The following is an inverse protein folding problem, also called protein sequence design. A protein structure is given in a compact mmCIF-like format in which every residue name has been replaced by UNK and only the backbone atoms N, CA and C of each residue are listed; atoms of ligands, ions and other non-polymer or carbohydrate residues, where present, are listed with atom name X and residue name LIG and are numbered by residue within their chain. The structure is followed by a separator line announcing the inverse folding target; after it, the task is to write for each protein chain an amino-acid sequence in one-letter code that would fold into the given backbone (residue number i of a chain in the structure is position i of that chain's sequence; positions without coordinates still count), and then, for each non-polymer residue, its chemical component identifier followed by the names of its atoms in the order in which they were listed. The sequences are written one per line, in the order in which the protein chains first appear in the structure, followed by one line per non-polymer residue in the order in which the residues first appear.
data_IF_556258207319
#
_entry.id   IF_556258207319
#
_cell.length_a   1.000
_cell.length_b   1.000
_cell.length_c   1.000
_cell.angle_alpha   90.00
_cell.angle_beta   90.00
_cell.angle_gamma   90.00
#
_symmetry.space_group_name_H-M   'P 1'
#
loop_
_entity.id
_entity.type
_entity.pdbx_description
1 polymer ?
#
# COMPACT_ATOMS: atom_id res chain seq x y z
N UNK A 1 -14.97 -1.78 -61.49
CA UNK A 1 -13.47 -1.39 -60.81
C UNK A 1 -13.55 -1.27 -60.09
N UNK A 2 -13.44 -1.98 -59.00
CA UNK A 2 -12.75 -2.10 -57.32
C UNK A 2 -11.81 -0.80 -56.85
N UNK A 3 -12.07 0.10 -56.40
CA UNK A 3 -11.18 1.04 -55.90
C UNK A 3 -10.93 0.73 -54.50
N UNK A 4 -9.81 -0.07 -54.25
CA UNK A 4 -9.20 -0.40 -52.84
C UNK A 4 -8.85 0.90 -52.33
N UNK A 5 -9.22 1.53 -51.54
CA UNK A 5 -8.20 2.77 -50.73
C UNK A 5 -7.37 2.01 -50.37
N UNK A 6 -5.90 2.27 -50.76
CA UNK A 6 -4.67 2.53 -50.13
C UNK A 6 -4.79 2.97 -48.90
N UNK A 7 -4.89 2.28 -47.85
CA UNK A 7 -4.77 3.04 -46.22
C UNK A 7 -3.74 3.99 -46.10
N UNK A 8 -3.29 5.23 -45.94
CA UNK A 8 -2.16 6.12 -46.03
C UNK A 8 -1.43 5.32 -44.81
N UNK A 9 -0.45 5.46 -44.76
CA UNK A 9 0.78 4.67 -44.10
C UNK A 9 0.81 5.55 -43.11
N UNK A 10 0.62 5.06 -41.87
CA UNK A 10 0.64 5.65 -40.50
C UNK A 10 1.66 5.76 -40.41
N UNK A 11 2.54 6.79 -39.72
CA UNK A 11 4.65 6.82 -39.45
C UNK A 11 4.15 6.26 -37.52
N UNK A 12 5.31 5.39 -37.55
CA UNK A 12 5.70 4.79 -36.43
C UNK A 12 4.95 5.26 -35.26
N UNK A 13 5.16 7.04 -35.03
CA UNK A 13 4.92 6.99 -33.80
C UNK A 13 3.31 7.53 -33.36
N UNK A 14 2.26 7.37 -34.92
CA UNK A 14 1.34 7.37 -34.33
C UNK A 14 0.63 6.10 -34.05
N UNK A 15 1.08 4.48 -34.72
CA UNK A 15 0.97 3.49 -34.17
C UNK A 15 1.24 3.64 -32.61
N UNK A 16 2.78 3.93 -32.27
CA UNK A 16 2.74 3.75 -30.68
C UNK A 16 1.56 4.40 -29.78
N UNK A 17 1.20 5.90 -30.76
CA UNK A 17 -0.44 6.35 -30.07
C UNK A 17 -1.67 5.53 -29.56
N UNK A 18 -1.96 4.75 -30.83
CA UNK A 18 -2.48 3.97 -31.06
C UNK A 18 -2.76 2.59 -30.17
N UNK A 19 -1.32 2.03 -30.01
CA UNK A 19 -1.04 1.01 -28.92
C UNK A 19 -1.21 1.14 -27.71
N UNK A 20 -0.53 2.59 -27.37
CA UNK A 20 -0.48 2.96 -25.92
C UNK A 20 -2.38 3.48 -25.40
N UNK A 21 -3.36 3.85 -26.39
CA UNK A 21 -5.00 3.99 -26.35
C UNK A 21 -5.53 2.68 -26.00
N UNK A 22 -4.99 1.49 -27.15
CA UNK A 22 -5.96 0.33 -26.87
C UNK A 22 -5.39 -0.50 -25.56
N UNK A 23 -4.23 -0.25 -25.14
CA UNK A 23 -3.59 -0.73 -23.77
C UNK A 23 -4.55 -0.32 -22.70
N UNK A 24 -4.63 1.08 -22.70
CA UNK A 24 -5.32 1.95 -21.87
C UNK A 24 -6.61 1.06 -21.78
N UNK A 25 -7.46 1.50 -23.00
CA UNK A 25 -9.09 0.95 -23.13
C UNK A 25 -9.26 -0.47 -22.71
N UNK A 26 -8.55 -1.48 -23.36
CA UNK A 26 -8.74 -2.99 -22.77
C UNK A 26 -8.45 -3.20 -21.71
N UNK A 27 -7.74 -2.31 -20.91
CA UNK A 27 -7.78 -3.21 -19.86
C UNK A 27 -8.19 -2.12 -18.28
N UNK A 28 -8.44 -0.43 -18.89
CA UNK A 28 -8.64 -0.04 -17.57
C UNK A 28 -10.22 0.82 -18.49
N UNK A 29 -10.24 1.21 -19.18
CA UNK A 29 -11.44 1.98 -19.82
C UNK A 29 -12.60 1.99 -20.85
N UNK A 30 -13.16 0.46 -20.37
CA UNK A 30 -14.29 0.01 -21.38
C UNK A 30 -15.14 0.74 -20.43
N UNK A 31 -15.39 0.50 -19.19
CA UNK A 31 -16.41 1.34 -19.05
C UNK A 31 -16.53 2.71 -18.93
N UNK A 32 -15.20 3.40 -19.14
CA UNK A 32 -15.67 4.85 -19.30
C UNK A 32 -15.66 4.97 -20.73
N UNK A 33 -15.90 4.20 -21.96
CA UNK A 33 -16.07 4.09 -23.06
C UNK A 33 -17.10 3.61 -23.72
N UNK A 34 -18.00 3.25 -22.62
CA UNK A 34 -19.14 2.39 -22.85
C UNK A 34 -19.19 1.28 -23.55
N UNK A 35 -17.72 0.86 -24.21
CA UNK A 35 -18.28 -0.35 -24.79
C UNK A 35 -18.17 -1.61 -23.69
N UNK A 36 -18.79 -2.68 -24.74
CA UNK A 36 -19.09 -3.94 -24.28
C UNK A 36 -17.54 -4.97 -24.01
N UNK A 37 -17.55 -6.00 -23.12
CA UNK A 37 -16.04 -6.59 -22.92
C UNK A 37 -16.84 -7.85 -22.57
N UNK A 38 -15.65 -8.83 -22.89
CA UNK A 38 -16.58 -10.30 -22.69
C UNK A 38 -15.73 -10.69 -21.10
N UNK A 39 -16.20 -11.84 -20.57
CA UNK A 39 -15.44 -12.66 -19.12
C UNK A 39 -13.97 -12.47 -19.80
N UNK A 40 -13.49 -12.98 -20.97
CA UNK A 40 -12.18 -13.63 -22.00
C UNK A 40 -11.88 -12.08 -21.86
N UNK A 41 -12.19 -11.24 -21.65
CA UNK A 41 -11.68 -9.76 -22.08
C UNK A 41 -11.50 -9.20 -23.43
N UNK A 42 -12.49 -10.07 -24.43
CA UNK A 42 -12.56 -9.04 -26.04
C UNK A 42 -13.58 -8.81 -26.03
N UNK A 43 -12.89 -7.22 -27.02
CA UNK A 43 -14.06 -6.19 -27.34
C UNK A 43 -14.12 -6.21 -28.81
N UNK A 44 -15.26 -6.08 -29.23
CA UNK A 44 -15.41 -6.25 -30.55
C UNK A 44 -14.64 -5.03 -31.40
N UNK A 45 -14.24 -5.42 -32.72
CA UNK A 45 -13.25 -4.55 -33.37
C UNK A 45 -13.69 -3.24 -33.87
N UNK A 46 -15.17 -3.89 -34.56
CA UNK A 46 -16.08 -2.81 -34.76
C UNK A 46 -16.71 -2.01 -33.96
N UNK A 47 -17.10 -2.10 -32.59
CA UNK A 47 -17.60 -1.29 -31.91
C UNK A 47 -16.59 -0.57 -31.35
N UNK A 48 -15.40 -1.29 -31.43
CA UNK A 48 -14.76 -0.02 -30.76
C UNK A 48 -13.97 1.20 -31.45
N UNK A 49 -13.72 0.65 -33.01
CA UNK A 49 -13.49 1.47 -33.89
C UNK A 49 -14.81 2.67 -34.54
N UNK A 50 -15.81 2.48 -33.63
CA UNK A 50 -16.86 3.44 -33.52
C UNK A 50 -17.32 4.54 -32.64
N UNK A 51 -15.86 4.27 -31.72
CA UNK A 51 -16.04 5.09 -30.74
C UNK A 51 -15.32 6.14 -31.41
N UNK A 52 -15.37 7.23 -30.82
CA UNK A 52 -14.86 8.66 -31.14
C UNK A 52 -13.55 8.78 -30.94
N UNK A 53 -12.90 8.47 -29.74
CA UNK A 53 -11.39 7.96 -29.74
C UNK A 53 -10.68 7.12 -30.59
N UNK A 54 -11.27 6.28 -31.32
CA UNK A 54 -10.59 5.02 -31.81
C UNK A 54 -11.20 5.62 -34.13
N UNK A 55 -11.93 6.22 -34.23
CA UNK A 55 -12.78 6.28 -35.39
C UNK A 55 -12.04 6.92 -36.32
N UNK A 56 -10.81 7.02 -35.82
CA UNK A 56 -9.94 7.31 -36.88
C UNK A 56 -8.70 6.88 -37.71
N UNK A 57 -9.02 5.20 -36.96
CA UNK A 57 -8.22 4.59 -37.43
C UNK A 57 -9.02 3.23 -37.77
N UNK A 58 -8.11 2.17 -38.71
CA UNK A 58 -9.04 0.82 -39.34
C UNK A 58 -8.86 -0.24 -38.36
N UNK A 59 -9.47 -1.59 -39.42
CA UNK A 59 -9.16 -2.97 -38.31
C UNK A 59 -7.76 -3.55 -38.96
N UNK A 60 -7.40 -2.84 -40.25
CA UNK A 60 -5.74 -3.36 -40.29
C UNK A 60 -4.79 -2.38 -39.57
N UNK A 61 -5.38 -0.97 -38.92
CA UNK A 61 -3.90 -0.46 -38.18
C UNK A 61 -4.17 -1.18 -36.93
N UNK A 62 -5.35 -2.28 -36.47
CA UNK A 62 -5.59 -2.79 -35.03
C UNK A 62 -4.47 -3.92 -35.42
N UNK A 63 -4.92 -4.91 -36.66
CA UNK A 63 -4.15 -6.18 -37.11
C UNK A 63 -2.77 -4.97 -37.46
N UNK A 64 -2.04 -4.45 -37.39
CA UNK A 64 -0.82 -4.27 -37.65
C UNK A 64 -0.15 -3.62 -36.45
N UNK A 65 -0.60 -3.32 -35.22
CA UNK A 65 -0.32 -2.62 -34.40
C UNK A 65 -0.28 -4.21 -32.87
N UNK A 66 -0.97 -4.98 -33.65
CA UNK A 66 -1.04 -6.91 -32.89
C UNK A 66 0.33 -7.09 -33.71
N UNK A 67 0.43 -7.31 -34.91
CA UNK A 67 1.30 -7.82 -35.34
C UNK A 67 2.60 -7.18 -34.97
N UNK A 68 3.19 -5.79 -34.86
CA UNK A 68 4.17 -5.01 -34.37
C UNK A 68 4.05 -5.00 -33.23
N UNK A 69 3.85 -5.30 -32.29
CA UNK A 69 3.40 -5.23 -31.03
C UNK A 69 5.00 -6.00 -30.80
N UNK A 70 6.73 -5.71 -30.40
CA UNK A 70 7.47 -5.81 -29.97
C UNK A 70 7.02 -6.90 -28.57
N UNK A 71 6.25 -6.27 -27.71
CA UNK A 71 5.41 -6.40 -26.56
C UNK A 71 4.22 -8.04 -26.39
N UNK A 72 4.12 -7.88 -27.47
CA UNK A 72 3.00 -9.08 -27.78
C UNK A 72 1.94 -8.71 -27.03
N UNK A 73 1.26 -7.52 -26.59
CA UNK A 73 0.49 -7.18 -25.29
C UNK A 73 -0.93 -7.45 -25.88
N UNK A 74 -1.22 -7.72 -26.81
CA UNK A 74 -2.69 -8.01 -27.34
C UNK A 74 -3.31 -9.48 -28.22
N UNK A 75 -4.18 -10.03 -28.14
CA UNK A 75 -4.86 -10.85 -28.87
C UNK A 75 -5.97 -10.38 -29.89
N UNK A 76 -5.51 -11.18 -31.37
CA UNK A 76 -7.02 -10.88 -32.06
C UNK A 76 -7.52 -12.72 -31.97
N UNK A 77 -8.91 -13.11 -32.28
CA UNK A 77 -9.84 -13.91 -32.40
C UNK A 77 -11.07 -13.62 -33.63
N UNK A 78 -11.37 -14.53 -33.83
CA UNK A 78 -12.42 -14.25 -35.05
C UNK A 78 -13.45 -15.00 -34.21
N UNK A 79 -14.56 -13.95 -34.04
CA UNK A 79 -15.95 -15.00 -33.08
C UNK A 79 -16.94 -14.86 -34.47
N UNK A 80 -17.60 -16.04 -34.65
CA UNK A 80 -19.13 -15.91 -35.38
C UNK A 80 -18.64 -14.62 -36.83
N UNK A 81 -17.11 -14.96 -37.24
CA UNK A 81 -17.05 -14.13 -38.28
C UNK A 81 -17.04 -12.74 -38.07
N UNK A 82 -16.99 -12.30 -36.89
CA UNK A 82 -16.52 -10.54 -36.54
C UNK A 82 -15.04 -10.81 -35.70
N UNK A 83 -14.19 -9.50 -35.86
CA UNK A 83 -13.26 -9.23 -35.56
C UNK A 83 -13.23 -9.13 -33.46
N UNK A 84 -12.41 -9.79 -32.91
CA UNK A 84 -12.49 -9.31 -31.33
C UNK A 84 -11.10 -9.23 -30.79
N UNK A 85 -10.65 -7.86 -30.19
CA UNK A 85 -9.36 -7.85 -29.74
C UNK A 85 -9.45 -7.58 -28.13
N UNK A 86 -8.41 -8.15 -27.63
CA UNK A 86 -8.15 -8.46 -26.07
C UNK A 86 -6.33 -7.74 -25.72
N UNK A 87 -6.46 -7.66 -24.46
CA UNK A 87 -4.85 -7.14 -23.58
C UNK A 87 -4.66 -8.47 -23.05
N UNK A 88 -3.22 -8.94 -23.11
CA UNK A 88 -3.25 -10.91 -22.72
C UNK A 88 -3.01 -10.36 -21.00
N UNK A 89 -2.90 -9.26 -20.45
CA UNK A 89 -2.74 -9.02 -18.70
C UNK A 89 -3.23 -7.85 -18.85
N UNK A 90 -3.22 -7.67 -17.39
CA UNK A 90 -3.03 -6.27 -16.67
C UNK A 90 -4.29 -5.59 -16.48
N UNK A 91 -5.04 -6.19 -16.44
CA UNK A 91 -6.72 -5.76 -16.17
C UNK A 91 -6.98 -5.18 -14.75
N UNK A 92 -8.04 -4.21 -15.25
CA UNK A 92 -7.95 -3.59 -13.49
C UNK A 92 -9.82 -3.81 -13.65
N UNK A 93 -10.55 -4.50 -14.39
CA UNK A 93 -11.93 -3.95 -14.70
C UNK A 93 -12.50 -5.33 -14.08
N UNK A 94 -13.20 -5.41 -13.23
CA UNK A 94 -14.26 -6.31 -12.47
C UNK A 94 -14.35 -7.53 -13.01
N UNK A 95 -15.01 -7.46 -14.84
CA UNK A 95 -15.32 -8.15 -15.62
C UNK A 95 -14.78 -8.96 -16.07
N UNK A 96 -13.07 -9.05 -16.21
CA UNK A 96 -12.25 -9.95 -16.00
C UNK A 96 -11.60 -10.07 -15.30
N UNK A 97 -11.41 -11.58 -14.85
CA UNK A 97 -10.15 -11.96 -13.61
C UNK A 97 -9.09 -12.60 -14.58
N UNK A 98 -8.35 -11.80 -13.94
CA UNK A 98 -7.10 -11.90 -15.34
C UNK A 98 -6.66 -12.96 -14.88
N UNK A 99 -6.60 -13.85 -13.85
CA UNK A 99 -6.84 -15.41 -13.67
C UNK A 99 -7.44 -16.64 -14.48
N UNK A 100 -8.50 -16.03 -14.78
CA UNK A 100 -9.25 -16.90 -16.25
C UNK A 100 -8.29 -16.98 -17.66
N UNK A 101 -7.25 -15.93 -17.60
CA UNK A 101 -6.59 -15.77 -19.29
C UNK A 101 -5.09 -16.25 -18.87
N UNK A 102 -4.84 -16.69 -17.78
CA UNK A 102 -3.35 -17.06 -16.85
C UNK A 102 -3.54 -18.65 -16.41
N UNK A 103 -2.23 -19.45 -17.05
CA UNK A 103 -2.03 -20.58 -16.62
C UNK A 103 -1.35 -20.82 -15.26
N UNK A 104 -1.93 -21.56 -14.68
CA UNK A 104 -1.17 -22.05 -13.23
C UNK A 104 0.02 -21.81 -13.17
N UNK A 105 1.15 -21.94 -12.99
CA UNK A 105 2.81 -22.45 -12.53
C UNK A 105 2.46 -23.67 -11.67
N UNK A 106 2.15 -25.02 -11.86
CA UNK A 106 2.59 -26.05 -11.15
C UNK A 106 3.70 -26.63 -10.70
N UNK A 107 4.86 -26.85 -11.59
CA UNK A 107 6.30 -26.88 -12.09
C UNK A 107 7.54 -25.57 -12.10
N UNK A 108 7.95 -24.94 -10.84
CA UNK A 108 8.74 -24.16 -10.76
C UNK A 108 10.21 -24.47 -11.31
N UNK A 109 10.47 -25.65 -11.61
CA UNK A 109 11.41 -25.95 -12.47
C UNK A 109 11.58 -25.72 -13.77
N UNK A 110 10.48 -25.45 -14.72
CA UNK A 110 10.46 -24.55 -16.32
C UNK A 110 11.02 -23.58 -15.94
N UNK A 111 10.66 -22.92 -14.98
CA UNK A 111 11.15 -21.18 -14.38
C UNK A 111 12.25 -21.09 -13.97
N UNK A 112 13.62 -21.69 -14.35
CA UNK A 112 14.87 -21.54 -13.08
C UNK A 112 15.38 -20.44 -12.76
N UNK A 113 14.66 -19.29 -13.48
CA UNK A 113 14.99 -17.66 -13.58
C UNK A 113 13.95 -17.09 -13.76
N UNK A 114 13.85 -15.91 -12.59
CA UNK A 114 12.65 -15.38 -12.48
C UNK A 114 12.68 -13.76 -11.52
N UNK A 115 12.69 -12.57 -13.02
CA UNK A 115 13.22 -11.78 -12.21
C UNK A 115 12.63 -10.68 -12.28
N UNK A 116 12.32 -9.80 -11.36
CA UNK A 116 12.05 -8.72 -11.25
C UNK A 116 12.58 -7.39 -12.08
N UNK A 117 12.63 -6.13 -12.93
CA UNK A 117 13.30 -5.29 -13.55
C UNK A 117 12.51 -3.86 -12.53
N UNK A 118 13.43 -3.52 -11.65
CA UNK A 118 13.18 -1.84 -11.38
C UNK A 118 14.58 -0.74 -11.52
N UNK A 119 14.29 0.53 -10.55
CA UNK A 119 15.46 1.56 -10.28
C UNK A 119 15.72 1.13 -9.29
N UNK A 120 17.08 1.59 -8.75
CA UNK A 120 17.71 2.08 -7.84
C UNK A 120 16.78 2.66 -6.59
N UNK A 121 16.14 3.55 -6.76
CA UNK A 121 15.08 4.81 -6.20
C UNK A 121 13.90 3.62 -5.14
N UNK A 122 12.91 3.09 -6.75
CA UNK A 122 12.56 2.19 -5.64
C UNK A 122 13.19 0.59 -4.86
N UNK A 123 14.31 0.54 -5.24
CA UNK A 123 14.95 -0.45 -4.54
C UNK A 123 14.94 -0.30 -3.04
N UNK A 124 15.27 0.88 -2.34
CA UNK A 124 15.23 1.40 -1.05
C UNK A 124 14.26 1.07 -0.27
N UNK A 125 12.79 0.89 -1.19
CA UNK A 125 11.43 0.55 -0.33
C UNK A 125 11.44 -0.84 -0.05
N UNK A 126 11.36 -1.33 -1.79
CA UNK A 126 11.23 -2.93 -2.01
C UNK A 126 12.18 -3.54 -1.26
N UNK A 127 13.29 -3.33 -0.89
CA UNK A 127 14.68 -4.65 -0.37
C UNK A 127 13.87 -4.61 1.38
N UNK A 128 13.02 -3.33 1.81
CA UNK A 128 12.75 -3.48 3.14
C UNK A 128 11.16 -4.37 3.51
N UNK A 129 10.58 -4.00 2.06
CA UNK A 129 8.73 -4.24 2.43
C UNK A 129 8.45 -5.22 1.12
N UNK A 130 8.94 -5.62 0.68
CA UNK A 130 8.96 -6.67 -0.78
C UNK A 130 8.20 -5.90 -1.92
N UNK A 131 8.04 -6.75 -2.84
CA UNK A 131 7.62 -6.15 -4.19
C UNK A 131 5.81 -6.16 -3.70
N UNK A 132 5.70 -4.68 -4.31
CA UNK A 132 3.72 -4.71 -4.12
C UNK A 132 3.36 -4.42 -5.41
N UNK A 133 2.01 -5.32 -5.90
CA UNK A 133 1.43 -4.66 -6.84
C UNK A 133 0.78 -3.66 -7.00
N UNK A 134 0.74 -2.88 -6.26
CA UNK A 134 0.00 -1.55 -6.38
C UNK A 134 -1.45 -1.60 -6.36
N UNK A 135 -1.59 -0.45 -7.37
CA UNK A 135 -3.42 -0.89 -8.47
C UNK A 135 -3.49 -1.77 -9.42
N UNK A 136 -2.34 -2.35 -9.32
CA UNK A 136 -2.60 -3.87 -10.62
C UNK A 136 -3.14 -5.26 -9.88
N UNK A 137 -3.46 -6.08 -10.22
CA UNK A 137 -4.09 -7.14 -9.82
C UNK A 137 -2.88 -7.87 -9.67
N UNK A 138 -1.37 -7.76 -10.01
CA UNK A 138 -0.55 -9.09 -10.20
C UNK A 138 1.05 -8.33 -10.14
N UNK A 139 1.47 -8.46 -9.19
CA UNK A 139 4.02 -8.25 -9.48
C UNK A 139 3.99 -9.14 -10.35
N UNK A 140 4.49 -8.69 -11.76
CA UNK A 140 5.56 -8.91 -12.60
C UNK A 140 6.29 -9.20 -12.59
N UNK A 141 6.86 -10.51 -13.27
CA UNK A 141 8.45 -11.19 -13.40
C UNK A 141 8.46 -11.37 -15.44
N UNK A 142 9.65 -10.99 -15.57
CA UNK A 142 10.48 -11.97 -16.75
C UNK A 142 10.92 -13.42 -16.04
N UNK A 143 10.69 -14.50 -17.13
CA UNK A 143 11.17 -15.85 -17.20
C UNK A 143 12.74 -15.46 -17.48
N UNK A 144 13.87 -14.80 -17.16
CA UNK A 144 14.71 -14.40 -17.74
C UNK A 144 15.43 -12.93 -17.44
N UNK A 145 16.69 -12.57 -17.92
CA UNK A 145 17.22 -11.42 -17.83
C UNK A 145 17.06 -10.84 -19.66
N UNK A 146 16.95 -9.49 -19.18
CA UNK A 146 16.44 -9.12 -20.49
C UNK A 146 17.83 -9.24 -21.91
N UNK A 147 18.65 -9.32 -21.36
CA UNK A 147 19.84 -8.73 -21.87
C UNK A 147 20.00 -10.90 -22.94
N UNK A 148 19.22 -11.94 -22.45
CA UNK A 148 19.37 -12.68 -23.29
C UNK A 148 18.62 -12.76 -24.63
N UNK A 149 18.10 -11.73 -25.03
CA UNK A 149 17.06 -11.70 -26.05
C UNK A 149 16.06 -12.37 -25.82
N UNK A 150 15.53 -13.35 -25.39
CA UNK A 150 14.37 -14.45 -25.20
C UNK A 150 13.28 -13.47 -23.71
N UNK A 151 13.54 -12.51 -23.54
CA UNK A 151 12.48 -11.80 -22.45
C UNK A 151 12.12 -10.55 -23.34
N UNK A 152 11.15 -10.72 -24.12
CA UNK A 152 9.89 -10.02 -24.77
C UNK A 152 9.47 -9.05 -23.56
N UNK A 153 9.08 -8.98 -22.75
CA UNK A 153 7.84 -8.38 -21.92
C UNK A 153 8.19 -9.15 -20.12
N UNK A 154 8.24 -8.02 -18.90
CA UNK A 154 7.89 -8.32 -18.08
C UNK A 154 9.19 -7.55 -17.36
N UNK A 155 10.90 -7.33 -17.94
CA UNK A 155 11.49 -6.18 -17.49
C UNK A 155 12.00 -6.00 -18.68
N UNK A 156 12.35 -4.68 -18.32
CA UNK A 156 13.10 -3.32 -19.22
C UNK A 156 14.53 -3.72 -19.07
N UNK A 157 15.05 -3.31 -20.12
CA UNK A 157 16.62 -3.37 -20.46
C UNK A 157 17.33 -2.04 -19.80
N UNK A 158 16.53 -1.35 -19.51
CA UNK A 158 17.13 -0.23 -19.25
C UNK A 158 16.85 0.03 -17.17
N UNK A 159 16.45 -0.84 -16.80
CA UNK A 159 16.18 -1.19 -15.37
C UNK A 159 17.64 -1.30 -15.00
N UNK A 160 17.79 -0.97 -13.76
CA UNK A 160 18.97 -0.32 -12.91
C UNK A 160 19.36 -1.60 -12.18
N UNK A 161 18.05 -2.04 -11.37
CA UNK A 161 18.42 -3.32 -10.12
C UNK A 161 17.38 -4.59 -10.82
N UNK A 162 18.17 -5.42 -10.52
CA UNK A 162 17.47 -6.97 -11.16
C UNK A 162 17.28 -7.75 -9.55
N UNK A 163 15.17 -8.56 -9.47
CA UNK A 163 15.82 -8.95 -8.43
C UNK A 163 15.19 -10.69 -8.75
N UNK A 164 15.89 -11.56 -8.43
CA UNK A 164 15.53 -12.70 -8.93
C UNK A 164 14.92 -13.31 -7.82
N UNK A 165 13.81 -14.01 -8.66
CA UNK A 165 12.80 -14.32 -7.18
C UNK A 165 12.77 -16.15 -7.02
N UNK A 166 13.10 -16.36 -5.71
CA UNK A 166 12.89 -18.32 -5.26
C UNK A 166 11.44 -18.18 -5.28
N UNK A 167 10.80 -18.93 -6.68
CA UNK A 167 9.49 -19.03 -7.00
C UNK A 167 9.27 -20.72 -5.91
N UNK A 168 9.88 -21.26 -6.29
CA UNK A 168 9.99 -22.90 -5.58
C UNK A 168 9.74 -22.47 -4.18
N UNK A 169 10.82 -21.75 -3.18
CA UNK A 169 10.21 -21.68 -2.06
C UNK A 169 9.41 -20.83 -1.62
N UNK A 170 8.97 -19.57 -2.86
CA UNK A 170 7.83 -19.13 -2.17
C UNK A 170 6.32 -19.99 -2.53
N UNK A 171 6.46 -21.03 -3.54
CA UNK A 171 5.11 -21.62 -3.66
C UNK A 171 4.97 -22.49 -2.79
N UNK A 172 6.35 -22.94 -1.81
CA UNK A 172 5.55 -23.92 -1.15
C UNK A 172 5.35 -22.99 0.41
N UNK A 173 5.61 -21.86 0.39
CA UNK A 173 5.03 -21.20 1.45
C UNK A 173 3.55 -20.56 0.99
N UNK A 174 3.17 -20.80 -0.18
CA UNK A 174 1.75 -21.18 -0.53
C UNK A 174 1.23 -19.98 -1.46
N UNK A 175 1.98 -18.99 -1.92
CA UNK A 175 1.70 -17.96 -2.97
C UNK A 175 1.68 -18.81 -4.23
N UNK A 176 0.51 -18.42 -5.07
CA UNK A 176 0.36 -19.28 -6.51
C UNK A 176 1.23 -18.38 -7.26
N UNK A 177 1.87 -18.60 -8.49
CA UNK A 177 2.56 -18.33 -9.47
C UNK A 177 1.83 -18.70 -11.05
N UNK A 178 1.70 -17.82 -12.07
CA UNK A 178 0.91 -18.01 -13.49
C UNK A 178 1.68 -17.46 -14.51
N UNK A 179 1.60 -17.99 -15.64
CA UNK A 179 2.45 -17.43 -16.81
C UNK A 179 1.05 -16.68 -17.88
N UNK A 180 1.87 -16.06 -17.94
CA UNK A 180 0.09 -14.82 -19.75
C UNK A 180 0.90 -15.45 -20.88
N UNK A 181 -0.15 -15.71 -22.38
CA UNK A 181 0.11 -15.62 -23.15
C UNK A 181 1.52 -15.29 -23.97
N UNK A 182 1.82 -14.26 -23.19
CA UNK A 182 2.89 -13.62 -23.78
C UNK A 182 4.39 -13.69 -22.94
N UNK A 183 4.14 -15.06 -22.08
CA UNK A 183 5.73 -15.31 -21.37
C UNK A 183 5.97 -14.55 -19.83
N UNK A 184 4.77 -13.51 -19.91
CA UNK A 184 5.00 -12.96 -18.42
C UNK A 184 4.60 -13.70 -17.48
N UNK A 185 5.42 -13.53 -15.78
CA UNK A 185 5.18 -14.80 -15.03
C UNK A 185 4.33 -13.58 -13.85
N UNK A 186 3.58 -14.34 -13.14
CA UNK A 186 2.72 -12.89 -12.04
C UNK A 186 2.39 -13.60 -10.70
N UNK A 187 2.50 -13.01 -10.02
CA UNK A 187 1.82 -12.83 -8.58
C UNK A 187 0.66 -12.10 -8.00
N UNK A 188 0.01 -12.77 -7.48
CA UNK A 188 -1.19 -11.82 -6.80
C UNK A 188 0.12 -11.14 -5.13
N UNK A 189 0.91 -12.13 -5.10
CA UNK A 189 1.35 -12.22 -3.59
C UNK A 189 0.02 -12.64 -2.67
N UNK A 190 0.63 -12.37 -0.98
CA UNK A 190 -0.18 -12.59 -0.18
C UNK A 190 -0.51 -10.98 0.17
N UNK A 191 -1.80 -10.61 0.07
CA UNK A 191 -2.08 -9.20 0.31
C UNK A 191 -1.73 -8.41 -0.49
N UNK A 192 -1.40 -8.19 -1.59
CA UNK A 192 -0.43 -7.19 -3.02
C UNK A 192 1.27 -7.32 -2.87
N UNK A 193 1.42 -8.62 -1.70
CA UNK A 193 2.80 -8.73 -1.56
C UNK A 193 3.65 -9.78 -2.10
N UNK A 194 4.81 -9.45 -2.10
CA UNK A 194 6.32 -10.51 -2.22
C UNK A 194 6.70 -10.57 -1.19
N UNK A 195 7.00 -10.94 -0.31
CA UNK A 195 8.50 -10.82 0.47
C UNK A 195 9.23 -10.97 0.07
N UNK A 196 10.07 -9.55 0.58
CA UNK A 196 11.88 -10.11 0.35
C UNK A 196 12.65 -11.30 0.76
N UNK A 197 11.89 -12.70 1.52
CA UNK A 197 12.38 -13.39 1.98
C UNK A 197 12.49 -14.30 0.74
N UNK A 198 12.05 -14.00 -0.18
CA UNK A 198 12.15 -14.74 -1.04
C UNK A 198 12.73 -14.51 -2.47
N UNK A 199 13.70 -13.40 -2.41
CA UNK A 199 14.61 -12.69 -3.14
C UNK A 199 15.72 -13.40 -2.77
N UNK A 200 16.43 -14.26 -4.34
CA UNK A 200 17.34 -15.35 -4.30
C UNK A 200 18.21 -14.42 -4.32
N UNK A 201 18.50 -13.63 -5.53
CA UNK A 201 19.42 -12.65 -6.04
C UNK A 201 19.28 -11.21 -6.84
N UNK A 202 20.81 -10.42 -5.88
CA UNK A 202 20.04 -9.09 -6.63
C UNK A 202 21.07 -8.46 -7.43
N UNK A 203 20.76 -8.06 -8.59
CA UNK A 203 22.08 -7.10 -9.33
C UNK A 203 21.95 -5.87 -9.34
N UNK A 204 22.98 -5.02 -9.15
CA UNK A 204 22.50 -3.19 -9.20
C UNK A 204 23.36 -3.39 -9.98
N UNK A 205 23.22 -2.84 -11.40
CA UNK A 205 24.09 -2.19 -12.36
C UNK A 205 24.66 -3.55 -13.00
N UNK A 206 24.12 -4.77 -13.38
CA UNK A 206 24.43 -5.91 -13.72
C UNK A 206 25.13 -6.43 -12.91
N UNK A 207 25.66 -5.78 -11.14
CA UNK A 207 26.45 -6.62 -10.35
C UNK A 207 26.06 -7.42 -9.46
N UNK A 208 26.30 -9.07 -9.00
CA UNK A 208 25.64 -9.84 -8.27
C UNK A 208 26.00 -8.93 -7.01
N UNK A 209 25.07 -7.98 -5.94
CA UNK A 209 24.74 -7.58 -4.39
C UNK A 209 24.61 -8.29 -3.66
N UNK A 210 25.55 -8.28 -2.76
CA UNK A 210 25.20 -9.15 -1.57
C UNK A 210 24.01 -8.49 -0.61
N UNK A 211 22.89 -9.50 -0.47
CA UNK A 211 21.58 -8.93 0.30
C UNK A 211 21.31 -10.18 1.31
N UNK A 212 21.08 -9.33 2.51
CA UNK A 212 20.41 -9.90 3.67
C UNK A 212 19.07 -9.13 4.11
N UNK A 213 18.01 -9.95 4.06
CA UNK A 213 16.91 -9.07 4.84
C UNK A 213 16.75 -9.77 6.16
N UNK A 214 16.57 -8.64 6.66
CA UNK A 214 16.63 -8.59 8.95
C UNK A 214 16.03 -7.73 9.12
N UNK A 215 14.69 -8.00 9.25
CA UNK A 215 13.53 -6.73 9.64
C UNK A 215 14.07 -6.96 11.39
N UNK A 216 14.01 -5.85 11.86
CA UNK A 216 13.83 -5.33 13.06
C UNK A 216 12.49 -6.44 13.95
N UNK A 217 13.05 -7.19 15.11
CA UNK A 217 12.24 -8.03 16.05
C UNK A 217 11.70 -7.16 17.10
N UNK A 218 10.63 -6.67 16.89
CA UNK A 218 9.87 -6.44 17.80
C UNK A 218 8.21 -7.32 18.42
N UNK A 219 8.63 -7.76 19.72
CA UNK A 219 7.49 -8.51 20.20
C UNK A 219 6.00 -7.77 20.28
N UNK A 220 5.67 -6.34 19.89
CA UNK A 220 4.62 -5.70 19.73
C UNK A 220 4.44 -4.18 19.32
N UNK A 221 3.72 -4.17 18.52
CA UNK A 221 3.26 -2.42 18.21
C UNK A 221 2.04 -2.16 19.68
N UNK A 222 2.15 -0.99 19.62
CA UNK A 222 1.55 -0.47 20.86
C UNK A 222 1.03 0.63 19.58
N UNK A 223 -0.58 0.16 19.26
CA UNK A 223 -1.13 0.83 18.07
C UNK A 223 -1.85 2.14 18.99
N UNK A 224 -1.63 3.56 18.14
CA UNK A 224 -2.21 4.57 18.80
C UNK A 224 -2.85 5.68 18.09
N UNK A 225 -3.95 6.27 18.42
CA UNK A 225 -4.84 7.12 17.49
C UNK A 225 -5.49 7.86 18.45
N UNK A 226 -4.70 9.28 19.09
CA UNK A 226 -5.67 10.12 19.86
C UNK A 226 -7.12 10.66 19.30
N UNK A 227 -8.25 11.26 20.25
CA UNK A 227 -9.02 11.70 19.59
C UNK A 227 -9.00 12.83 20.06
N UNK A 228 -9.47 13.82 19.73
CA UNK A 228 -9.19 15.52 20.23
C UNK A 228 -10.30 16.32 20.21
N UNK A 229 -10.40 17.09 20.90
CA UNK A 229 -11.74 18.12 20.99
C UNK A 229 -11.26 19.04 19.59
N UNK A 230 -12.26 19.72 18.74
CA UNK A 230 -12.36 20.38 17.55
C UNK A 230 -13.47 21.63 17.33
N UNK A 231 -13.14 22.28 16.18
CA UNK A 231 -13.91 23.39 15.82
C UNK A 231 -14.04 23.45 14.56
N UNK A 232 -15.05 23.59 13.49
CA UNK A 232 -15.48 23.40 12.25
C UNK A 232 -14.49 25.19 11.69
N UNK A 233 -13.87 24.84 10.80
CA UNK A 233 -12.88 26.36 10.24
C UNK A 233 -12.17 26.96 10.94
N UNK A 234 -11.68 26.56 12.28
CA UNK A 234 -10.91 27.35 13.58
C UNK A 234 -10.01 26.88 14.19
N UNK A 235 -9.03 27.25 15.32
CA UNK A 235 -8.23 26.74 16.12
C UNK A 235 -9.48 26.81 17.67
N UNK A 236 -8.35 25.70 18.54
CA UNK A 236 -8.55 25.93 19.95
C UNK A 236 -7.76 26.85 20.63
N UNK A 237 -7.82 27.61 21.47
CA UNK A 237 -6.76 27.70 22.02
C UNK A 237 -5.69 26.81 22.71
N UNK A 238 -6.03 25.67 23.07
CA UNK A 238 -5.92 24.38 23.42
C UNK A 238 -6.14 23.07 22.70
N UNK A 239 -6.42 22.44 21.93
CA UNK A 239 -6.63 21.28 21.59
C UNK A 239 -5.78 20.35 22.21
N UNK A 240 -7.40 19.65 22.71
CA UNK A 240 -6.97 18.89 23.81
C UNK A 240 -7.70 17.59 23.56
N UNK A 241 -6.53 16.07 24.22
CA UNK A 241 -7.10 14.80 23.88
C UNK A 241 -8.60 14.28 24.87
N UNK A 242 -9.37 13.73 24.09
CA UNK A 242 -10.83 13.23 24.61
C UNK A 242 -10.61 12.02 24.68
N UNK A 243 -9.87 10.90 23.44
CA UNK A 243 -10.08 9.44 23.39
C UNK A 243 -8.63 9.23 23.60
N UNK A 244 -8.09 8.45 24.38
CA UNK A 244 -6.78 7.84 24.90
C UNK A 244 -6.94 6.27 24.58
N UNK A 245 -6.78 5.82 23.51
CA UNK A 245 -6.80 4.21 22.74
C UNK A 245 -5.61 3.70 22.89
N UNK A 246 -5.52 2.44 23.03
CA UNK A 246 -4.49 1.86 22.96
C UNK A 246 -4.36 0.44 23.16
N UNK A 247 -4.08 -0.12 21.62
CA UNK A 247 -3.90 -1.69 21.80
C UNK A 247 -2.80 -2.01 21.69
N UNK A 248 -2.34 -3.50 21.85
CA UNK A 248 -0.96 -4.18 21.88
C UNK A 248 -1.17 -5.45 20.92
N UNK A 249 -0.60 -4.86 19.44
CA UNK A 249 -0.83 -5.83 18.79
C UNK A 249 0.28 -7.07 18.31
N UNK A 250 0.74 -7.94 18.78
CA UNK A 250 1.32 -9.21 19.35
C UNK A 250 2.10 -9.40 18.00
N UNK A 251 3.39 -9.62 17.64
CA UNK A 251 4.11 -9.22 16.06
C UNK A 251 3.87 -10.89 15.29
N UNK A 252 3.70 -11.72 16.74
CA UNK A 252 3.80 -13.33 16.31
C UNK A 252 2.86 -13.71 16.06
N UNK A 253 1.77 -13.59 16.72
CA UNK A 253 0.65 -14.21 17.19
C UNK A 253 -0.73 -12.94 15.37
N UNK A 254 0.24 -11.96 15.63
CA UNK A 254 -0.91 -10.95 14.65
C UNK A 254 -2.27 -10.70 15.54
N UNK A 255 -2.22 -11.09 17.05
CA UNK A 255 -3.71 -10.90 17.57
C UNK A 255 -3.25 -9.34 18.49
N UNK A 256 -4.07 -8.87 18.86
CA UNK A 256 -4.38 -7.97 20.07
C UNK A 256 -4.34 -8.67 21.12
N UNK A 257 -3.77 -8.75 22.31
CA UNK A 257 -3.58 -9.58 23.74
C UNK A 257 -3.97 -7.95 24.47
N UNK A 258 -3.64 -7.15 24.35
CA UNK A 258 -3.97 -5.94 25.63
C UNK A 258 -4.48 -4.92 24.81
N UNK A 259 -5.48 -4.14 25.87
CA UNK A 259 -6.20 -2.95 25.43
C UNK A 259 -6.43 -2.27 26.44
N UNK A 260 -5.89 -0.74 26.05
CA UNK A 260 -5.44 0.40 27.22
C UNK A 260 -6.94 1.31 26.48
N UNK A 261 -7.74 2.00 27.32
CA UNK A 261 -9.12 2.84 26.69
C UNK A 261 -9.52 3.85 27.86
N UNK A 262 -9.21 5.08 27.35
CA UNK A 262 -9.70 6.08 28.93
C UNK A 262 -10.77 7.08 27.58
N UNK A 263 -11.77 7.93 27.86
CA UNK A 263 -11.83 8.92 27.54
C UNK A 263 -11.41 10.08 28.60
N UNK A 264 -10.92 11.12 28.03
CA UNK A 264 -10.28 12.41 28.53
C UNK A 264 -10.91 13.68 28.44
N UNK A 265 -11.37 14.19 30.20
CA UNK A 265 -11.58 15.60 30.41
C UNK A 265 -11.26 16.25 29.98
N UNK A 266 -11.44 17.18 28.94
CA UNK A 266 -10.61 18.39 28.87
C UNK A 266 -11.27 19.72 29.59
N UNK A 267 -10.22 20.15 30.20
CA UNK A 267 -10.04 21.66 31.64
C UNK A 267 -10.01 22.88 30.59
N UNK A 268 -9.20 22.54 29.75
CA UNK A 268 -8.94 23.96 29.04
C UNK A 268 -10.40 24.79 28.25
N UNK A 269 -10.90 23.60 27.06
CA UNK A 269 -11.90 23.93 26.16
C UNK A 269 -12.75 22.42 26.80
N UNK A 270 -13.84 22.97 27.78
CA UNK A 270 -14.56 21.32 28.33
C UNK A 270 -15.44 21.40 27.66
N UNK A 271 -16.47 21.89 26.58
CA UNK A 271 -17.66 21.77 26.13
C UNK A 271 -17.28 21.96 24.85
N UNK A 272 -17.74 20.12 24.36
CA UNK A 272 -17.31 19.85 22.70
C UNK A 272 -18.36 20.65 21.77
N UNK A 273 -17.52 21.28 20.49
CA UNK A 273 -18.35 21.71 19.65
C UNK A 273 -19.11 20.55 18.77
N UNK A 274 -20.72 21.22 18.46
CA UNK A 274 -21.38 19.61 17.62
C UNK A 274 -20.76 19.53 16.70
N UNK A 275 -19.70 20.02 15.95
CA UNK A 275 -18.51 19.35 14.60
C UNK A 275 -17.86 18.18 15.71
N UNK A 276 -17.31 18.78 16.55
CA UNK A 276 -16.15 17.76 17.35
C UNK A 276 -16.88 16.34 17.19
N UNK A 277 -18.64 16.40 17.91
CA UNK A 277 -19.04 15.32 18.73
C UNK A 277 -19.62 14.36 17.17
N UNK A 278 -20.00 15.44 16.03
CA UNK A 278 -20.47 14.58 14.71
C UNK A 278 -19.54 14.17 14.09
N UNK A 279 -18.27 14.41 14.29
CA UNK A 279 -16.82 13.73 13.76
C UNK A 279 -16.84 12.05 14.39
N UNK A 280 -16.11 12.67 15.36
CA UNK A 280 -15.47 11.55 16.41
C UNK A 280 -16.66 10.52 17.12
N UNK A 281 -18.13 11.28 16.98
CA UNK A 281 -18.91 10.34 17.95
C UNK A 281 -19.16 10.55 19.17
N UNK A 282 -17.81 11.37 20.11
CA UNK A 282 -17.70 11.19 21.36
C UNK A 282 -19.01 12.47 21.89
N UNK A 283 -19.84 12.03 22.95
CA UNK A 283 -20.29 13.26 23.33
C UNK A 283 -19.91 13.84 24.68
N UNK A 284 -20.55 14.85 25.24
CA UNK A 284 -20.50 15.79 25.84
C UNK A 284 -20.22 15.17 27.33
N UNK A 285 -20.80 13.77 27.43
CA UNK A 285 -21.48 13.29 28.40
C UNK A 285 -20.34 12.00 29.23
N UNK A 286 -19.68 11.73 27.26
CA UNK A 286 -18.53 10.49 27.90
C UNK A 286 -17.45 11.30 28.30
N UNK A 287 -16.88 12.54 27.98
CA UNK A 287 -15.71 13.98 28.20
C UNK A 287 -15.82 13.96 29.97
N UNK A 288 -17.18 14.17 29.83
CA UNK A 288 -17.37 15.15 31.43
C UNK A 288 -17.34 13.06 32.62
N UNK A 289 -17.11 12.42 32.23
CA UNK A 289 -17.67 11.31 32.92
C UNK A 289 -16.05 10.70 32.79
N UNK A 290 -15.46 11.44 31.80
CA UNK A 290 -13.64 10.92 31.68
C UNK A 290 -12.48 11.57 33.16
N UNK A 291 -11.30 10.61 32.53
CA UNK A 291 -10.57 11.48 33.67
C UNK A 291 -9.41 12.15 32.81
N UNK A 292 -8.99 13.01 33.52
CA UNK A 292 -7.98 14.04 33.54
C UNK A 292 -6.74 13.70 32.15
N UNK A 293 -6.32 13.68 31.56
CA UNK A 293 -5.20 13.35 30.58
C UNK A 293 -3.74 13.08 31.67
N UNK A 294 -3.36 13.97 32.48
CA UNK A 294 -2.29 13.94 33.39
C UNK A 294 -2.51 12.41 33.95
N UNK A 295 -3.89 12.12 34.45
CA UNK A 295 -4.34 10.60 35.25
C UNK A 295 -4.38 9.51 34.18
N UNK A 296 -4.34 9.85 32.81
CA UNK A 296 -4.48 8.75 32.11
C UNK A 296 -3.03 8.23 31.71
N UNK A 297 -2.36 9.53 31.32
CA UNK A 297 -0.69 8.94 31.20
C UNK A 297 -0.30 8.37 32.05
N UNK A 298 -0.45 8.77 33.33
CA UNK A 298 0.21 7.99 34.58
C UNK A 298 -0.83 6.32 34.52
N UNK A 299 -1.90 6.27 33.98
CA UNK A 299 -2.37 4.93 34.11
C UNK A 299 -1.78 3.90 32.55
N UNK A 300 -1.87 4.51 31.69
CA UNK A 300 -1.08 4.25 30.88
C UNK A 300 0.05 3.28 31.47
N UNK A 301 1.08 4.09 32.16
CA UNK A 301 2.23 3.63 32.90
C UNK A 301 2.15 2.09 33.38
N UNK A 302 0.81 2.25 34.48
CA UNK A 302 0.53 0.98 35.35
C UNK A 302 0.11 -0.14 34.49
N UNK A 303 -0.86 0.55 33.55
CA UNK A 303 -1.10 -0.32 32.29
C UNK A 303 -0.04 -1.61 31.42
N UNK A 304 1.27 -0.40 31.32
CA UNK A 304 2.70 -1.05 30.83
C UNK A 304 3.29 -2.62 31.48
N UNK A 305 3.15 -1.99 32.67
CA UNK A 305 3.87 -2.65 34.05
C UNK A 305 3.00 -3.98 34.51
N UNK A 306 1.43 -3.77 34.90
CA UNK A 306 0.15 -4.57 34.66
C UNK A 306 0.46 -6.01 33.81
N UNK A 307 0.67 -5.73 32.61
CA UNK A 307 0.46 -6.40 30.96
C UNK A 307 2.32 -6.86 31.07
N UNK A 308 2.57 -7.05 31.63
CA UNK A 308 4.52 -7.17 31.37
C UNK A 308 5.36 -6.58 30.42
N UNK A 309 4.34 -5.72 29.56
CA UNK A 309 5.06 -4.94 28.37
C UNK A 309 5.95 -4.16 28.38
N UNK A 310 6.57 -3.82 29.88
CA UNK A 310 7.09 -3.12 30.17
C UNK A 310 8.83 -3.83 29.86
N UNK A 311 8.72 -5.21 30.10
CA UNK A 311 9.48 -5.92 29.55
C UNK A 311 10.00 -6.32 27.97
N UNK A 312 9.41 -5.88 27.74
CA UNK A 312 9.17 -6.11 26.27
C UNK A 312 9.92 -5.33 24.50
N UNK A 313 9.93 -5.97 23.41
CA UNK A 313 10.73 -4.50 22.83
C UNK A 313 8.97 -4.20 22.18
N UNK A 314 8.81 -3.06 21.85
CA UNK A 314 8.10 -2.47 21.52
C UNK A 314 8.31 -0.98 20.24
N UNK A 315 7.36 -0.45 19.60
CA UNK A 315 7.21 0.77 19.40
C UNK A 315 5.67 1.20 19.13
N UNK A 316 5.82 2.30 19.64
CA UNK A 316 4.15 3.15 19.00
C UNK A 316 3.88 2.73 17.95
N UNK A 317 2.87 2.64 17.15
CA UNK A 317 2.66 2.96 15.75
C UNK A 317 1.14 4.02 15.42
N UNK A 318 1.47 4.30 14.77
CA UNK A 318 0.34 5.90 14.49
C UNK A 318 0.01 5.69 13.08
N UNK A 319 -0.85 6.13 12.51
CA UNK A 319 -1.80 6.55 11.17
C UNK A 319 -1.53 7.88 10.85
N UNK A 320 -0.17 8.44 10.92
CA UNK A 320 0.18 9.63 11.15
C UNK A 320 1.68 10.04 11.93
N UNK A 321 2.23 11.30 11.77
CA UNK A 321 2.49 12.21 12.99
C UNK A 321 2.06 13.22 13.94
N UNK A 322 0.62 13.30 13.85
CA UNK A 322 0.03 14.01 14.77
C UNK A 322 -0.56 13.76 15.70
N UNK A 323 -0.41 12.54 16.30
CA UNK A 323 -0.73 12.18 17.38
C UNK A 323 0.62 12.40 18.49
N UNK A 324 1.44 11.98 18.41
CA UNK A 324 2.51 11.74 19.25
C UNK A 324 3.65 12.90 19.07
N UNK A 325 3.71 13.69 17.54
CA UNK A 325 4.58 14.48 17.11
C UNK A 325 3.98 16.04 17.87
N UNK A 326 2.29 16.14 17.37
CA UNK A 326 1.84 17.55 17.73
C UNK A 326 0.79 16.94 18.65
N UNK A 327 -0.48 16.39 18.85
CA UNK A 327 -1.17 16.67 19.17
C UNK A 327 -0.95 16.67 20.78
N UNK A 328 -0.31 15.03 21.06
CA UNK A 328 0.54 15.44 22.63
C UNK A 328 1.17 15.92 23.44
N UNK A 329 2.07 16.32 22.31
CA UNK A 329 3.33 17.70 22.84
C UNK A 329 2.71 18.54 22.65
N UNK A 330 1.67 19.61 21.83
CA UNK A 330 1.16 20.58 22.41
C UNK A 330 0.34 21.16 23.49
N UNK A 331 -0.48 19.59 24.27
CA UNK A 331 -1.28 19.97 25.35
C UNK A 331 -0.13 19.76 26.26
N UNK A 332 1.02 18.83 26.39
CA UNK A 332 1.87 18.42 27.25
C UNK A 332 2.50 19.75 27.52
N UNK A 333 3.17 20.48 26.41
CA UNK A 333 3.67 21.70 26.58
C UNK A 333 2.68 22.95 26.86
N UNK A 334 1.36 23.37 26.80
CA UNK A 334 0.32 23.94 27.18
C UNK A 334 0.20 23.92 28.51
N UNK A 335 -0.14 22.99 29.00
CA UNK A 335 -0.37 22.29 30.78
C UNK A 335 0.98 21.89 31.47
N UNK A 336 2.09 22.26 31.07
CA UNK A 336 3.16 21.96 31.66
C UNK A 336 3.59 20.35 32.13
N UNK A 337 2.80 19.54 31.39
CA UNK A 337 3.35 17.96 31.65
C UNK A 337 4.65 17.34 31.23
N UNK A 338 4.81 16.86 31.92
CA UNK A 338 6.35 16.11 31.67
C UNK A 338 5.51 14.77 31.21
N UNK A 339 6.06 14.39 30.27
CA UNK A 339 6.04 13.35 29.80
C UNK A 339 7.19 12.23 29.55
N UNK A 340 6.61 10.96 29.68
CA UNK A 340 7.54 9.84 29.51
C UNK A 340 8.39 9.96 28.35
N UNK A 341 9.43 9.16 28.67
CA UNK A 341 10.33 9.30 27.44
C UNK A 341 10.07 8.92 26.08
N UNK A 342 9.30 7.54 26.24
CA UNK A 342 8.50 6.50 25.33
C UNK A 342 7.74 7.45 24.35
N UNK A 343 6.93 8.41 24.84
CA UNK A 343 6.10 9.37 24.12
C UNK A 343 7.00 10.17 22.92
N UNK A 344 8.06 10.01 22.88
CA UNK A 344 9.03 10.61 21.68
C UNK A 344 9.43 10.04 21.04
N UNK A 345 9.04 8.43 20.81
CA UNK A 345 9.16 7.79 19.69
C UNK A 345 8.26 6.83 19.00
N UNK A 346 8.18 6.81 17.54
CA UNK A 346 7.04 6.08 16.87
C UNK A 346 7.22 5.46 15.81
N UNK A 347 6.66 4.41 15.41
CA UNK A 347 6.61 4.41 13.40
C UNK A 347 4.92 4.94 13.45
N UNK A 348 5.73 5.37 11.86
CA UNK A 348 4.06 5.95 11.27
C UNK A 348 3.91 5.06 9.72
N UNK A 349 2.91 4.20 10.41
CA UNK A 349 2.40 3.01 9.49
C UNK A 349 1.99 3.24 7.78
N UNK A 350 1.89 5.20 7.24
CA UNK A 350 1.89 5.34 6.24
C UNK A 350 3.53 5.67 5.60
N UNK A 351 3.87 5.39 5.93
CA UNK A 351 5.98 5.66 6.21
C UNK A 351 5.96 4.07 5.52
N UNK A 352 5.32 3.27 5.99
CA UNK A 352 5.54 2.26 6.09
C UNK A 352 5.11 1.02 4.81
N UNK A 353 3.90 1.35 5.07
CA UNK A 353 3.68 1.42 3.29
C UNK A 353 3.93 1.85 1.96
N UNK A 354 4.49 0.72 0.85
CA UNK A 354 4.87 1.05 0.27
C UNK A 354 4.24 2.10 -0.52
N UNK A 355 2.89 2.78 -1.07
CA UNK A 355 2.03 2.97 -1.89
C UNK A 355 1.91 4.50 -1.28
N UNK A 356 1.93 5.54 -1.75
CA UNK A 356 1.42 7.00 -1.78
C UNK A 356 0.39 6.87 -1.77
N UNK A 357 -0.94 6.20 -2.27
CA UNK A 357 -1.95 6.27 -2.72
C UNK A 357 -2.76 6.08 -1.54
N UNK A 358 -1.95 5.15 -0.67
CA UNK A 358 -2.48 4.66 1.02
C UNK A 358 -2.74 6.36 1.97
N UNK A 359 -4.22 7.11 1.42
CA UNK A 359 -4.17 8.27 1.85
C UNK A 359 -4.89 8.39 3.54
N UNK A 360 -3.66 7.88 4.15
CA UNK A 360 -4.16 7.34 5.68
C UNK A 360 -4.85 5.83 6.20
N UNK A 361 -5.60 5.66 6.75
CA UNK A 361 -5.89 4.28 7.50
C UNK A 361 -7.29 3.63 6.30
N UNK A 362 -8.55 4.12 6.34
CA UNK A 362 -8.96 3.95 5.09
C UNK A 362 -8.74 3.48 3.71
N UNK A 363 -7.31 4.08 3.07
CA UNK A 363 -7.23 3.95 1.92
C UNK A 363 -5.96 2.64 2.19
N UNK A 364 -5.41 2.65 3.43
CA UNK A 364 -4.50 1.04 3.36
C UNK A 364 -5.54 0.01 3.60
N UNK A 365 -6.76 0.13 4.32
CA UNK A 365 -8.29 -0.89 4.60
C UNK A 365 -8.43 -1.35 3.21
N UNK A 366 -8.55 -0.30 2.07
CA UNK A 366 -9.25 -1.12 0.73
C UNK A 366 -8.00 -1.32 0.11
N UNK A 367 -6.75 -0.58 0.23
CA UNK A 367 -5.89 -1.80 -0.96
C UNK A 367 -5.01 -3.01 -0.30
N UNK A 368 -5.17 -2.74 1.13
CA UNK A 368 -5.59 -4.83 1.64
C UNK A 368 -6.12 -5.82 1.49
N UNK A 369 -7.21 -5.04 1.13
CA UNK A 369 -9.24 -5.55 0.88
C UNK A 369 -9.19 -6.60 2.37
N UNK A 370 -9.03 -5.45 3.27
CA UNK A 370 -9.89 -5.76 4.47
C UNK A 370 -11.39 -4.85 5.36
N UNK A 371 -11.91 -5.52 5.72
CA UNK A 371 -13.17 -4.99 5.86
C UNK A 371 -12.90 -3.61 6.96
N UNK A 372 -13.39 -2.49 6.88
CA UNK A 372 -13.41 -1.54 7.96
C UNK A 372 -14.12 -1.84 9.39
N UNK A 373 -14.17 -1.88 10.34
CA UNK A 373 -14.89 -2.59 11.60
C UNK A 373 -15.16 -1.14 12.57
N UNK A 374 -16.69 -1.04 12.88
CA UNK A 374 -16.95 0.01 14.05
C UNK A 374 -17.14 1.73 13.56
N UNK A 375 -16.57 2.91 13.55
CA UNK A 375 -16.66 4.12 13.03
C UNK A 375 -15.12 4.72 12.94
N UNK A 376 -15.16 5.01 11.80
CA UNK A 376 -13.83 6.23 11.14
C UNK A 376 -14.01 7.39 12.40
N UNK A 377 -12.75 8.13 13.14
CA UNK A 377 -12.75 8.94 13.91
C UNK A 377 -13.25 8.26 14.92
N UNK A 378 -13.29 7.37 15.39
CA UNK A 378 -13.43 6.59 16.49
C UNK A 378 -12.26 5.93 17.05
N UNK A 379 -11.57 6.59 18.40
CA UNK A 379 -10.00 6.30 18.47
C UNK A 379 -9.92 4.83 18.60
N UNK A 380 -10.90 3.96 19.59
CA UNK A 380 -11.06 2.83 19.62
C UNK A 380 -11.09 1.96 17.87
N UNK A 381 -11.92 2.22 17.86
CA UNK A 381 -12.62 1.39 16.56
C UNK A 381 -10.85 1.65 15.07
N UNK A 382 -10.37 3.40 15.35
CA UNK A 382 -9.04 3.35 14.81
C UNK A 382 -7.96 2.56 14.95
N UNK A 383 -7.91 2.33 16.15
CA UNK A 383 -6.46 1.68 16.60
C UNK A 383 -6.96 -0.29 16.32
N UNK A 384 -7.69 -0.10 15.91
CA UNK A 384 -8.07 -1.39 15.80
C UNK A 384 -8.41 -1.63 14.12
N UNK A 385 -8.24 -0.60 13.34
CA UNK A 385 -8.06 -1.19 11.82
C UNK A 385 -7.12 -0.82 11.43
N UNK A 386 -5.79 0.21 11.90
CA UNK A 386 -4.66 0.36 12.51
C UNK A 386 -4.32 -0.78 12.13
N UNK A 387 -4.37 -1.60 13.77
CA UNK A 387 -3.32 -2.84 14.09
C UNK A 387 -4.06 -4.01 12.79
N UNK A 388 -4.76 -3.84 12.66
CA UNK A 388 -5.41 -4.88 11.22
C UNK A 388 -4.48 -5.11 10.58
N UNK A 389 -4.65 -3.48 9.68
CA UNK A 389 -3.60 -3.43 8.72
C UNK A 389 -2.38 -3.67 8.81
N UNK A 390 -1.29 -3.27 10.08
CA UNK A 390 -0.16 -3.66 10.12
C UNK A 390 -0.05 -5.24 10.50
N UNK A 391 -1.45 -5.75 11.19
CA UNK A 391 -0.97 -7.48 11.04
C UNK A 391 -0.93 -8.18 9.56
N UNK A 392 -2.56 -7.34 8.33
CA UNK A 392 -1.93 -7.90 7.49
C UNK A 392 -0.65 -7.57 6.60
N UNK A 393 -0.12 -6.68 7.00
CA UNK A 393 1.02 -5.89 6.57
C UNK A 393 2.82 -7.34 6.81
N UNK A 394 2.06 -7.54 8.59
CA UNK A 394 3.60 -8.69 8.55
C UNK A 394 3.61 -9.83 8.20
N UNK A 395 1.72 -10.37 8.15
CA UNK A 395 1.57 -11.76 7.86
C UNK A 395 2.15 -11.61 5.89
N UNK A 396 2.24 -10.55 5.02
CA UNK A 396 2.49 -10.25 3.83
C UNK A 396 4.42 -11.01 4.25
N UNK A 397 4.46 -10.60 4.85
CA UNK A 397 6.11 -10.60 4.89
C UNK A 397 6.85 -8.97 4.64
N UNK A 398 5.97 -8.00 4.97
CA UNK A 398 6.70 -6.40 5.27
C UNK A 398 7.30 -6.53 6.44
N UNK A 399 8.58 -6.30 6.10
CA UNK A 399 9.74 -6.04 7.30
C UNK A 399 9.37 -4.73 8.27
N UNK A 400 9.46 -4.09 9.09
CA UNK A 400 10.21 -2.82 9.77
C UNK A 400 11.54 -3.09 10.33
N UNK A 401 12.05 -1.91 10.52
CA UNK A 401 13.69 -1.00 10.72
C UNK A 401 13.43 -0.41 11.38
N UNK A 402 15.04 -0.71 12.26
CA UNK A 402 15.35 1.18 13.04
C UNK A 402 15.16 1.82 12.57
N UNK A 403 15.30 2.12 11.32
CA UNK A 403 15.00 3.57 10.75
C UNK A 403 13.85 4.33 10.00
N UNK A 404 12.81 3.02 10.27
CA UNK A 404 11.35 3.59 10.46
C UNK A 404 10.79 4.15 12.24
N UNK A 405 11.81 3.65 13.12
CA UNK A 405 11.60 4.64 14.29
C UNK A 405 11.64 6.25 13.92
N UNK A 406 10.60 7.32 13.84
CA UNK A 406 10.85 8.66 13.91
C UNK A 406 11.53 8.30 15.66
N UNK A 407 11.63 9.51 16.09
CA UNK A 407 11.94 10.38 17.39
C UNK A 407 12.21 11.56 17.33
N UNK A 408 11.51 12.37 18.35
CA UNK A 408 11.64 13.40 18.51
C UNK A 408 13.06 14.33 19.44
N UNK A 409 13.52 15.13 19.25
CA UNK A 409 14.84 15.51 20.07
C UNK A 409 14.16 16.16 21.52
N UNK A 410 14.57 15.28 22.79
CA UNK A 410 13.86 15.72 23.69
C UNK A 410 14.71 16.91 23.77
N UNK A 411 14.33 18.15 24.01
CA UNK A 411 15.23 19.21 24.46
C UNK A 411 15.10 19.63 25.95
N UNK A 412 16.15 19.14 26.98
CA UNK A 412 16.09 19.34 28.40
C UNK A 412 15.80 20.73 28.52
N UNK A 413 14.93 21.12 29.48
CA UNK A 413 14.91 22.60 30.48
C UNK A 413 15.93 23.12 30.62
N UNK A 414 16.88 23.79 30.69
CA UNK A 414 17.65 24.64 30.83
C UNK A 414 17.32 24.80 32.33
N UNK A 415 18.52 24.37 33.69
CA UNK A 415 17.92 24.40 35.02
C UNK A 415 18.04 25.96 34.76
N UNK A 416 16.61 26.53 35.23
CA UNK A 416 16.88 28.06 35.68
C UNK A 416 17.64 28.05 37.20
N UNK A 417 18.66 28.44 37.10
CA UNK A 417 19.71 28.71 38.39
C UNK A 417 19.33 30.15 39.14
N UNK A 418 18.72 29.59 40.44
CA UNK A 418 17.88 30.30 41.23
C UNK A 418 19.11 31.37 41.45
N UNK A 419 19.33 32.53 40.83
CA UNK A 419 20.39 33.82 41.17
C UNK A 419 19.55 34.38 42.13
N UNK A 420 20.18 33.49 43.74
CA UNK A 420 20.24 33.88 45.08
C UNK A 420 20.77 35.74 44.65
N UNK A 421 19.82 36.90 44.73
CA UNK A 421 20.38 37.93 45.26
C UNK A 421 20.86 38.46 46.70
N UNK A 422 21.89 39.03 46.86
CA UNK A 422 22.24 39.24 47.92
C UNK A 422 21.18 40.32 48.58
#
# INVERSE_FOLDING_TARGET
MNRRGKARRVGDNEMVKLSKSLSWALRHGIGELGLAMTSAGFVRVDELLAHQRFSKWTEEHIKQVVAENDKKRFDLAEIDGMQWIRANQGHTINIVKDEDLLTEITDPSIYPVVVHGTDKKSWLTIMKRGLYRMRRNHIHFAPGFPENGQVISGARSNCTVFIEIDIEKAMQDGVKFFISSNSVILTSGIKGFLSPKYFKKIYIDRVETPFEWKPLELDYFLVLDFEANCIENGELKCQEIIEFPVQALNTKTLQIDHTFHYYIKPDVVPDLSAFCTQLTGITQNMVDAGIPLLEALGKFHEFLEETGLSSKKWSFLTCGDWDLKTCLQKEAKYKNYQLAPYFYSWMNIKKIFPSFMAKGMMGMISLLEIEHVGRHHSGIDDVTNIARCMAAMLQAGVGVFESDILRLQIIPKRNEEIKQQP
#
